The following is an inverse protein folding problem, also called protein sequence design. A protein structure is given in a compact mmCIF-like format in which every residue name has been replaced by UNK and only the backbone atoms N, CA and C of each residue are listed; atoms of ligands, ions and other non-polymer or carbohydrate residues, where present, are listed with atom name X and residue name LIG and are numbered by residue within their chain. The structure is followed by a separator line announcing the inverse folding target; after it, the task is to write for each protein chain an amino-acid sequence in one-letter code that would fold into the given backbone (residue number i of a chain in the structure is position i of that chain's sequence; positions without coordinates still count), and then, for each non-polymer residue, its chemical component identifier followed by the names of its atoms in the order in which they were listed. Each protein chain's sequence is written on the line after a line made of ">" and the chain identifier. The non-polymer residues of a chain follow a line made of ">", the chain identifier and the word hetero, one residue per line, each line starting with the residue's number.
data_IF_351540293759
#
_entry.id   IF_351540293759
#
_cell.length_a   1.000
_cell.length_b   1.000
_cell.length_c   1.000
_cell.angle_alpha   90.00
_cell.angle_beta   90.00
_cell.angle_gamma   90.00
#
_symmetry.space_group_name_H-M   'P 1'
#
loop_
_entity.id
_entity.type
_entity.pdbx_description
1 polymer ?
#
# COMPACT_ATOMS: atom_id res chain seq x y z
N UNK A 1 14.41 14.11 -14.56
CA UNK A 1 13.24 14.31 -15.29
C UNK A 1 12.73 14.76 -16.80
N UNK A 2 12.15 14.05 -18.21
CA UNK A 2 12.06 14.74 -18.81
C UNK A 2 10.31 14.21 -19.24
N UNK A 3 9.40 15.04 -19.67
CA UNK A 3 8.15 14.82 -20.15
C UNK A 3 8.36 16.04 -21.77
N UNK A 4 7.61 15.45 -22.27
CA UNK A 4 7.34 16.11 -24.05
C UNK A 4 5.60 16.13 -23.84
N UNK A 5 5.03 16.66 -24.66
CA UNK A 5 3.50 16.94 -25.25
C UNK A 5 4.03 16.99 -26.53
N UNK A 6 2.88 16.20 -26.71
CA UNK A 6 3.31 15.89 -28.34
C UNK A 6 1.32 16.17 -28.73
N UNK A 7 1.53 16.84 -29.87
CA UNK A 7 0.20 16.92 -30.60
C UNK A 7 0.04 16.02 -31.72
N UNK A 8 -0.60 15.28 -31.47
CA UNK A 8 -0.88 14.03 -32.65
C UNK A 8 -1.80 14.38 -33.79
N UNK A 9 -2.72 15.30 -33.09
CA UNK A 9 -3.54 15.93 -34.47
C UNK A 9 -4.13 17.23 -33.90
N UNK A 10 -5.03 18.16 -34.65
CA UNK A 10 -5.49 19.32 -33.99
C UNK A 10 -6.49 19.40 -33.11
N UNK A 11 -6.96 17.90 -32.52
CA UNK A 11 -8.47 17.77 -31.57
C UNK A 11 -7.73 16.74 -30.94
N UNK A 12 -6.05 15.93 -31.23
CA UNK A 12 -5.59 15.05 -30.13
C UNK A 12 -4.03 15.43 -29.81
N UNK A 13 -3.99 15.68 -28.63
CA UNK A 13 -2.92 15.38 -27.64
C UNK A 13 -2.81 14.64 -26.71
N UNK A 14 -1.26 14.12 -26.76
CA UNK A 14 -0.85 13.32 -25.86
C UNK A 14 0.62 14.32 -24.83
N UNK A 15 1.12 13.32 -23.86
CA UNK A 15 1.71 13.53 -22.57
C UNK A 15 2.45 12.27 -22.55
N UNK A 16 3.96 12.57 -22.34
CA UNK A 16 4.94 11.37 -22.23
C UNK A 16 5.86 12.05 -21.00
N UNK A 17 5.53 11.48 -19.98
CA UNK A 17 6.67 11.64 -18.88
C UNK A 17 7.46 10.38 -18.22
N UNK A 18 9.13 10.70 -18.04
CA UNK A 18 9.78 9.80 -17.21
C UNK A 18 10.33 10.73 -16.42
N UNK A 19 10.90 9.63 -15.13
CA UNK A 19 11.27 10.37 -13.90
C UNK A 19 12.24 9.32 -13.55
N UNK A 20 13.56 9.52 -13.45
CA UNK A 20 14.35 8.21 -12.97
C UNK A 20 15.11 8.73 -11.57
N UNK A 21 14.96 7.82 -10.76
CA UNK A 21 15.51 8.33 -9.61
C UNK A 21 16.91 7.42 -9.03
N UNK A 22 17.79 7.92 -8.27
CA UNK A 22 18.97 6.98 -7.99
C UNK A 22 18.55 7.09 -6.12
N UNK A 23 19.06 5.89 -5.11
CA UNK A 23 19.04 6.63 -3.70
C UNK A 23 20.09 5.08 -3.62
N UNK A 24 20.90 5.90 -2.33
CA UNK A 24 21.42 4.64 -1.71
C UNK A 24 21.09 3.57 -0.93
N UNK A 25 19.53 4.06 -0.58
CA UNK A 25 18.75 3.59 0.35
C UNK A 25 18.25 1.83 -0.45
N UNK A 26 17.26 2.55 -1.64
CA UNK A 26 16.37 1.61 -2.04
C UNK A 26 16.87 1.41 -3.65
N UNK A 27 18.08 1.77 -3.90
CA UNK A 27 18.67 1.41 -5.65
C UNK A 27 17.94 2.49 -6.48
N UNK A 28 17.90 2.07 -7.35
CA UNK A 28 17.58 3.13 -8.81
C UNK A 28 15.71 2.57 -8.80
N UNK A 29 14.96 4.13 -8.83
CA UNK A 29 13.56 3.64 -9.70
C UNK A 29 13.48 4.52 -10.50
N UNK A 30 12.48 3.97 -11.75
CA UNK A 30 12.25 4.27 -12.99
C UNK A 30 10.58 4.66 -12.95
N UNK A 31 10.29 5.67 -13.40
CA UNK A 31 8.32 5.57 -13.26
C UNK A 31 7.86 6.88 -14.51
N UNK A 32 7.22 6.45 -15.21
CA UNK A 32 6.60 6.97 -16.15
C UNK A 32 5.10 7.52 -16.16
N UNK A 33 4.35 8.49 -16.84
CA UNK A 33 3.26 8.54 -17.17
C UNK A 33 2.82 8.69 -19.06
N UNK A 34 1.80 8.31 -19.34
CA UNK A 34 1.50 8.48 -20.36
C UNK A 34 -0.12 8.93 -20.22
N UNK A 35 0.12 9.81 -21.06
CA UNK A 35 -1.28 10.66 -21.14
C UNK A 35 -1.86 10.95 -22.36
N UNK A 36 -3.40 10.99 -22.92
CA UNK A 36 -3.89 11.86 -24.05
C UNK A 36 -4.95 12.27 -24.21
N UNK A 37 -5.72 13.12 -24.67
CA UNK A 37 -6.53 13.81 -24.36
C UNK A 37 -7.06 13.97 -25.72
N UNK A 38 -8.62 13.61 -26.23
CA UNK A 38 -8.71 14.12 -27.50
C UNK A 38 -10.50 15.12 -27.38
N UNK A 39 -10.42 16.00 -28.42
CA UNK A 39 -11.45 17.00 -28.20
C UNK A 39 -12.52 16.21 -29.36
N UNK A 40 -13.37 15.58 -29.11
CA UNK A 40 -14.26 14.86 -30.15
C UNK A 40 -15.11 15.62 -30.56
N UNK A 41 -15.49 17.03 -30.34
CA UNK A 41 -16.25 18.11 -30.63
C UNK A 41 -16.36 19.35 -29.41
N UNK A 42 -16.83 20.21 -30.05
CA UNK A 42 -16.82 21.48 -29.09
C UNK A 42 -17.42 21.13 -27.75
N UNK A 43 -18.54 20.16 -27.44
CA UNK A 43 -19.25 19.93 -26.42
C UNK A 43 -18.29 18.40 -25.88
N UNK A 44 -17.28 17.68 -26.06
CA UNK A 44 -17.29 16.28 -25.75
C UNK A 44 -16.03 16.58 -25.88
N UNK A 45 -15.13 16.11 -24.49
CA UNK A 45 -13.62 15.73 -24.50
C UNK A 45 -13.58 14.57 -23.57
N UNK A 46 -12.66 13.80 -23.83
CA UNK A 46 -12.11 12.49 -23.50
C UNK A 46 -10.66 12.79 -23.07
N UNK A 47 -10.47 12.16 -21.98
CA UNK A 47 -9.15 11.69 -21.41
C UNK A 47 -8.88 9.93 -20.96
N UNK A 48 -7.56 9.82 -21.07
CA UNK A 48 -6.97 8.36 -20.84
C UNK A 48 -5.58 8.66 -19.85
N UNK A 49 -5.05 8.00 -18.96
CA UNK A 49 -3.99 8.02 -18.52
C UNK A 49 -3.52 6.93 -18.20
N UNK A 50 -1.86 7.07 -18.30
CA UNK A 50 -1.82 5.59 -17.12
C UNK A 50 -0.10 6.10 -16.78
N UNK A 51 0.17 5.51 -15.22
CA UNK A 51 1.12 5.68 -14.92
C UNK A 51 1.60 5.62 -13.68
N UNK A 52 3.17 5.34 -13.61
CA UNK A 52 3.45 4.40 -12.58
C UNK A 52 4.12 5.55 -11.03
N UNK A 53 4.31 4.80 -10.81
CA UNK A 53 4.54 5.81 -9.37
C UNK A 53 5.45 4.78 -8.13
N UNK A 54 6.66 4.76 -7.31
CA UNK A 54 7.06 4.26 -6.34
C UNK A 54 6.88 5.66 -4.95
N UNK A 55 7.22 4.50 -4.08
CA UNK A 55 7.65 5.28 -2.40
C UNK A 55 8.68 4.84 -1.76
N UNK A 56 9.96 5.25 -1.63
CA UNK A 56 10.59 4.67 -1.01
C UNK A 56 9.95 4.29 0.31
N UNK A 57 10.58 2.82 1.19
CA UNK A 57 10.12 3.16 2.45
C UNK A 57 10.89 3.77 3.42
N UNK A 58 10.29 4.14 4.57
CA UNK A 58 10.66 5.31 5.58
C UNK A 58 11.82 4.91 6.13
N UNK A 59 13.01 5.94 6.34
CA UNK A 59 14.30 5.22 6.90
C UNK A 59 14.25 4.94 8.45
N UNK A 60 13.50 5.28 9.16
CA UNK A 60 12.92 4.83 10.75
C UNK A 60 12.61 3.08 10.05
N UNK A 61 11.60 2.86 9.54
CA UNK A 61 11.59 1.32 9.51
C UNK A 61 12.41 0.67 9.03
N UNK A 62 12.81 1.36 8.00
CA UNK A 62 14.16 0.50 7.52
C UNK A 62 15.23 -0.06 8.99
N UNK A 63 15.55 1.32 9.33
CA UNK A 63 17.02 1.13 10.25
C UNK A 63 16.78 1.07 11.94
N UNK A 64 15.75 1.24 12.02
CA UNK A 64 14.62 1.04 13.37
C UNK A 64 15.61 -0.15 14.17
N UNK A 65 16.23 0.56 15.08
CA UNK A 65 17.20 -0.52 16.23
C UNK A 65 16.49 -1.25 17.36
N UNK A 66 16.45 -2.26 17.64
CA UNK A 66 15.13 -3.09 18.11
C UNK A 66 14.70 -2.33 19.54
N UNK A 67 13.39 -2.09 19.54
CA UNK A 67 12.73 -1.05 20.54
C UNK A 67 11.74 -2.49 21.15
N UNK A 68 12.20 -2.71 22.45
CA UNK A 68 11.06 -3.04 22.96
C UNK A 68 9.89 -2.08 23.86
N UNK A 69 8.73 -2.90 24.24
CA UNK A 69 7.97 -1.80 24.54
C UNK A 69 6.67 -2.77 24.98
N UNK A 70 5.76 -2.16 26.37
CA UNK A 70 4.91 -2.81 27.00
C UNK A 70 3.22 -1.92 26.39
N UNK A 71 2.42 -3.32 26.07
CA UNK A 71 1.22 -3.12 25.78
C UNK A 71 0.18 -3.67 25.89
N UNK A 72 -1.05 -3.11 26.28
CA UNK A 72 -1.77 -4.11 27.31
C UNK A 72 -2.83 -4.43 26.18
N UNK A 73 -2.64 -5.96 25.74
CA UNK A 73 -3.66 -6.47 24.95
C UNK A 73 -4.19 -7.70 25.71
N UNK A 74 -5.66 -8.41 25.03
CA UNK A 74 -6.18 -9.43 25.09
C UNK A 74 -5.29 -10.55 24.32
N UNK A 75 -5.41 -12.04 25.05
CA UNK A 75 -4.54 -13.00 24.56
C UNK A 75 -5.67 -14.05 24.44
N UNK A 76 -5.95 -13.99 22.78
CA UNK A 76 -7.06 -14.86 21.65
C UNK A 76 -6.65 -16.12 22.75
N UNK A 77 -5.65 -16.55 22.03
CA UNK A 77 -5.60 -18.28 23.22
C UNK A 77 -5.99 -18.48 24.15
N UNK A 78 -5.78 -17.78 25.55
CA UNK A 78 -6.34 -18.05 26.45
C UNK A 78 -7.59 -17.86 26.66
N UNK A 79 -8.60 -16.76 25.61
CA UNK A 79 -9.82 -16.61 25.54
C UNK A 79 -10.85 -17.91 24.97
N UNK A 80 -9.93 -18.63 24.11
CA UNK A 80 -9.91 -19.36 23.00
C UNK A 80 -9.84 -20.84 24.29
N UNK A 81 -9.10 -21.33 24.90
CA UNK A 81 -8.61 -22.58 25.71
C UNK A 81 -9.51 -22.23 26.84
N UNK A 82 -10.25 -21.09 27.80
CA UNK A 82 -10.55 -20.88 28.72
C UNK A 82 -12.41 -20.89 28.61
N UNK A 83 -12.59 -20.82 27.07
CA UNK A 83 -13.91 -20.37 26.79
C UNK A 83 -14.71 -19.06 26.96
N UNK A 84 -13.68 -18.21 28.03
CA UNK A 84 -14.25 -16.41 28.54
C UNK A 84 -13.12 -15.78 28.05
N UNK A 85 -13.92 -14.50 28.22
CA UNK A 85 -13.54 -13.58 27.20
C UNK A 85 -12.45 -12.72 28.69
N UNK A 86 -10.80 -13.30 28.42
CA UNK A 86 -9.43 -12.75 29.03
C UNK A 86 -9.47 -11.48 28.98
N UNK A 87 -9.52 -10.87 30.27
CA UNK A 87 -9.05 -9.24 30.56
C UNK A 87 -7.68 -9.34 30.07
N UNK A 88 -7.35 -7.99 28.81
CA UNK A 88 -6.29 -7.35 28.38
C UNK A 88 -5.08 -7.49 29.75
N UNK A 89 -4.03 -8.06 29.12
CA UNK A 89 -2.83 -7.87 30.37
C UNK A 89 -1.67 -6.75 29.63
N UNK A 90 -0.39 -6.74 29.97
CA UNK A 90 0.44 -6.33 29.72
C UNK A 90 1.43 -7.78 28.94
N UNK A 91 1.71 -7.19 27.61
CA UNK A 91 2.34 -8.26 26.71
C UNK A 91 3.54 -7.06 26.33
N UNK A 92 4.86 -7.95 26.37
CA UNK A 92 6.07 -7.18 25.80
C UNK A 92 6.03 -7.22 24.17
N UNK A 93 6.37 -6.16 23.69
CA UNK A 93 6.35 -6.05 21.93
C UNK A 93 8.12 -5.72 21.86
N UNK A 94 8.40 -6.33 20.49
CA UNK A 94 9.74 -6.06 19.91
C UNK A 94 9.43 -5.94 19.12
N UNK A 95 9.95 -4.89 18.09
CA UNK A 95 10.12 -3.93 17.81
C UNK A 95 11.58 -3.88 16.69
N UNK A 96 11.59 -4.30 15.57
CA UNK A 96 13.24 -4.07 14.56
C UNK A 96 12.20 -3.58 13.02
N UNK A 97 13.51 -2.74 12.80
CA UNK A 97 13.30 -2.28 11.06
C UNK A 97 13.62 -3.67 10.90
N UNK A 98 13.38 -3.43 9.29
CA UNK A 98 13.78 -4.05 8.39
C UNK A 98 14.36 -3.77 7.06
N UNK A 99 15.74 -4.19 6.96
CA UNK A 99 16.29 -3.65 5.71
C UNK A 99 16.26 -4.21 4.28
N UNK A 100 15.50 -5.18 4.55
CA UNK A 100 15.29 -6.51 3.26
C UNK A 100 13.81 -5.39 2.26
N UNK A 101 13.60 -4.22 3.05
CA UNK A 101 12.65 -3.37 2.43
C UNK A 101 12.49 -2.74 1.38
N UNK A 102 11.78 -3.19 0.34
CA UNK A 102 11.50 -2.85 -1.25
C UNK A 102 10.37 -1.85 -1.32
N UNK A 103 10.90 -1.14 -1.96
CA UNK A 103 9.72 0.68 -2.38
C UNK A 103 8.25 0.46 -2.96
N UNK A 104 7.42 0.64 -2.63
CA UNK A 104 6.14 0.26 -2.94
C UNK A 104 5.64 0.98 -4.05
N UNK A 105 5.64 0.13 -4.86
CA UNK A 105 5.26 0.31 -6.44
C UNK A 105 3.62 0.34 -7.09
N UNK A 106 3.44 1.47 -7.43
CA UNK A 106 1.94 1.53 -8.20
C UNK A 106 1.86 2.09 -9.30
N UNK A 107 0.23 1.36 -9.92
CA UNK A 107 0.07 1.69 -11.16
C UNK A 107 -1.23 2.47 -11.53
N UNK A 108 -1.54 3.29 -11.95
CA UNK A 108 -2.85 4.48 -11.52
C UNK A 108 -2.81 4.12 -13.21
N UNK A 109 -4.09 4.08 -13.61
CA UNK A 109 -4.88 4.25 -14.68
C UNK A 109 -6.15 4.81 -14.71
N UNK A 110 -6.86 5.56 -15.54
CA UNK A 110 -7.90 6.64 -15.53
C UNK A 110 -8.40 6.86 -16.82
N UNK A 111 -9.53 6.97 -17.43
CA UNK A 111 -10.75 7.33 -18.40
C UNK A 111 -11.61 7.76 -17.76
N UNK A 112 -11.61 9.33 -18.60
CA UNK A 112 -12.47 10.75 -18.42
C UNK A 112 -13.31 10.87 -19.48
N UNK A 113 -14.53 11.70 -19.55
CA UNK A 113 -15.29 12.39 -20.32
C UNK A 113 -15.26 13.62 -19.82
N UNK A 114 -15.57 14.49 -20.15
CA UNK A 114 -15.97 15.80 -20.18
C UNK A 114 -17.05 16.66 -20.89
N UNK A 115 -17.91 16.81 -20.75
CA UNK A 115 -19.15 17.35 -21.47
C UNK A 115 -19.73 19.00 -21.30
N UNK A 116 -19.94 19.39 -22.21
CA UNK A 116 -20.41 21.46 -21.98
C UNK A 116 -21.25 20.85 -22.78
N UNK A 117 -22.69 20.96 -22.15
CA UNK A 117 -23.80 20.76 -23.17
C UNK A 117 -24.65 22.44 -23.38
N UNK A 118 -24.44 23.19 -22.40
CA UNK A 118 -24.47 24.62 -22.33
C UNK A 118 -23.61 25.52 -21.91
N UNK A 119 -23.37 26.94 -22.35
CA UNK A 119 -22.54 27.66 -21.90
C UNK A 119 -22.98 27.63 -20.12
N UNK A 120 -21.75 27.69 -19.45
CA UNK A 120 -21.66 27.41 -18.00
C UNK A 120 -21.87 26.51 -17.42
N UNK A 121 -22.27 25.20 -18.25
CA UNK A 121 -22.36 23.95 -17.51
C UNK A 121 -21.44 22.70 -18.29
N UNK A 122 -20.51 22.54 -17.03
CA UNK A 122 -19.70 21.34 -17.30
C UNK A 122 -19.61 19.88 -16.35
N UNK A 123 -19.66 18.90 -17.00
CA UNK A 123 -20.32 18.13 -16.81
C UNK A 123 -18.82 16.77 -16.66
N UNK A 124 -18.06 16.03 -15.53
CA UNK A 124 -17.12 15.54 -15.89
C UNK A 124 -17.35 14.13 -15.11
N UNK A 125 -16.95 13.36 -15.70
CA UNK A 125 -17.09 11.52 -15.02
C UNK A 125 -15.85 10.79 -15.21
N UNK A 126 -15.24 10.34 -14.74
CA UNK A 126 -13.60 9.89 -14.28
C UNK A 126 -13.97 8.39 -13.53
N UNK A 127 -13.59 7.57 -14.01
CA UNK A 127 -13.36 5.91 -13.94
C UNK A 127 -11.64 6.03 -13.44
N UNK A 128 -11.21 5.49 -12.71
CA UNK A 128 -9.70 5.13 -11.81
C UNK A 128 -8.99 3.79 -11.52
N UNK A 129 -8.48 3.22 -11.32
CA UNK A 129 -7.87 2.05 -10.89
C UNK A 129 -6.18 2.56 -10.52
N UNK A 130 -6.34 2.25 -9.23
CA UNK A 130 -4.74 2.07 -8.79
C UNK A 130 -4.34 0.47 -8.11
N UNK A 131 -3.36 0.30 -8.63
CA UNK A 131 -3.27 -0.88 -8.20
C UNK A 131 -1.46 -0.73 -7.56
N UNK A 132 -1.22 -1.50 -6.30
CA UNK A 132 -0.04 -0.85 -5.01
C UNK A 132 0.52 -2.05 -5.17
N UNK A 133 1.46 -2.38 -5.38
CA UNK A 133 2.50 -3.51 -5.06
C UNK A 133 3.75 -3.05 -3.85
N UNK A 134 3.95 -4.39 -3.30
CA UNK A 134 5.06 -4.45 -2.03
C UNK A 134 4.79 -3.58 -0.81
N UNK A 135 3.39 -3.14 -0.50
CA UNK A 135 2.84 -2.41 0.78
C UNK A 135 3.53 -2.13 1.87
N UNK A 136 4.19 -1.72 1.96
CA UNK A 136 4.91 -1.77 3.92
C UNK A 136 4.11 -1.50 4.69
N UNK A 137 3.58 -2.16 5.62
CA UNK A 137 3.12 -2.29 6.47
C UNK A 137 3.27 -3.02 8.30
N UNK A 138 2.50 -2.77 9.76
CA UNK A 138 3.23 -3.46 10.48
C UNK A 138 2.13 -4.16 10.33
N UNK A 139 2.02 -6.03 10.43
CA UNK A 139 1.43 -6.72 10.50
C UNK A 139 0.53 -6.48 11.93
N UNK A 140 1.37 -5.81 13.47
CA UNK A 140 0.85 -5.75 14.32
C UNK A 140 1.15 -6.97 15.60
N UNK A 141 0.97 -6.75 16.52
CA UNK A 141 0.94 -7.37 17.70
C UNK A 141 -0.49 -8.12 18.55
N UNK A 142 -1.47 -8.04 17.69
CA UNK A 142 -2.36 -8.68 17.78
C UNK A 142 -2.86 -9.46 16.80
N UNK A 143 -2.52 -9.12 15.28
CA UNK A 143 -2.61 -10.54 14.65
C UNK A 143 -1.54 -11.44 14.68
N UNK A 144 0.20 -11.21 15.27
CA UNK A 144 0.52 -11.71 15.66
C UNK A 144 0.12 -13.21 16.65
N UNK A 145 -0.63 -12.74 17.47
CA UNK A 145 -1.55 -13.46 18.84
C UNK A 145 -2.63 -13.68 18.41
N UNK A 146 -3.72 -13.72 17.56
CA UNK A 146 -4.37 -14.07 16.66
C UNK A 146 -4.03 -15.23 15.53
N UNK A 147 -2.61 -15.11 15.13
CA UNK A 147 -2.27 -16.13 13.89
C UNK A 147 -1.59 -16.96 14.86
N UNK A 148 -1.31 -17.40 15.91
CA UNK A 148 -1.19 -17.93 17.06
C UNK A 148 -1.76 -18.67 17.56
N UNK A 149 -2.90 -18.21 17.80
CA UNK A 149 -3.88 -19.01 18.08
C UNK A 149 -4.30 -19.73 17.36
N UNK A 150 -4.76 -19.24 16.09
CA UNK A 150 -5.46 -20.12 15.18
C UNK A 150 -4.48 -21.47 14.66
N UNK A 151 -3.07 -21.33 14.74
CA UNK A 151 -1.70 -21.97 14.42
C UNK A 151 -2.42 -23.60 15.59
N UNK A 152 -2.52 -22.93 16.81
CA UNK A 152 -2.56 -23.84 17.70
C UNK A 152 -3.92 -24.55 17.95
N UNK A 153 -4.72 -23.96 17.46
CA UNK A 153 -6.30 -24.71 17.77
C UNK A 153 -6.41 -25.46 16.48
N UNK A 154 -5.97 -25.65 15.35
CA UNK A 154 -5.49 -26.11 14.48
C UNK A 154 -5.02 -27.87 14.36
N UNK A 155 -3.68 -27.22 15.47
CA UNK A 155 -2.41 -28.05 15.78
C UNK A 155 -3.27 -29.31 17.47
N UNK A 156 -4.08 -28.46 17.73
CA UNK A 156 -4.32 -29.20 19.09
C UNK A 156 -3.49 -27.86 20.38
N UNK A 157 -4.77 -27.47 20.96
CA UNK A 157 -3.94 -26.59 22.19
C UNK A 157 -2.48 -26.83 22.92
N UNK A 158 -2.56 -28.24 23.22
CA UNK A 158 -1.08 -28.86 23.80
C UNK A 158 0.12 -28.91 23.08
N UNK A 159 -0.20 -28.60 21.41
CA UNK A 159 1.55 -28.55 20.36
C UNK A 159 2.01 -27.18 20.62
N UNK A 160 3.50 -27.47 21.19
CA UNK A 160 4.11 -26.38 20.57
C UNK A 160 4.60 -25.84 20.05
N UNK A 161 3.14 -26.08 18.98
CA UNK A 161 3.75 -25.38 17.55
C UNK A 161 3.03 -24.28 17.31
N UNK A 162 2.80 -23.22 17.35
CA UNK A 162 2.67 -21.67 17.47
C UNK A 162 4.13 -21.24 16.16
N UNK A 163 3.05 -19.52 16.56
CA UNK A 163 3.65 -18.62 15.68
C UNK A 163 5.02 -18.76 16.23
N UNK A 164 5.94 -18.30 15.64
CA UNK A 164 7.07 -18.29 16.28
C UNK A 164 8.18 -16.88 16.39
N UNK A 165 6.89 -15.78 15.95
CA UNK A 165 7.15 -14.20 16.42
C UNK A 165 6.70 -14.30 17.98
N UNK A 166 5.74 -15.63 18.28
CA UNK A 166 5.32 -15.06 19.87
C UNK A 166 5.82 -15.88 20.67
N UNK A 167 6.53 -15.32 21.79
CA UNK A 167 7.11 -16.43 23.00
C UNK A 167 6.20 -16.41 23.86
N UNK A 168 5.99 -17.71 24.36
CA UNK A 168 4.74 -17.41 25.87
C UNK A 168 5.87 -18.72 26.57
N UNK A 169 5.96 -17.70 27.87
CA UNK A 169 6.57 -18.41 28.96
C UNK A 169 5.75 -19.66 29.47
N UNK A 170 6.33 -20.16 29.76
CA UNK A 170 6.08 -21.72 30.69
C UNK A 170 5.44 -21.23 32.06
#
# INVERSE_FOLDING_TARGET
>A
FAEMQIPLADTINSQLAMRAEKADDFGNSVVGKFAIGWDVNDFVKTRASTSTAFRAPNLVTVNEGMIARVNSRNDSLISYATGTNFPDYSMQRIAMGNDDLEAEESLTRSVGIVVTPVENLVITYDIWKVEIENTVGLFGEENHVLLDTLIRAQGGVNECIGNPRVVRSA
#
